data_IF_197133942882
#
_entry.id   IF_197133942882
#
_cell.length_a   1.000
_cell.length_b   1.000
_cell.length_c   1.000
_cell.angle_alpha   90.00
_cell.angle_beta   90.00
_cell.angle_gamma   90.00
#
_symmetry.space_group_name_H-M   'P 1'
#
loop_
_entity.id
_entity.type
_entity.pdbx_description
1 polymer ?
#
# COMPACT_ATOMS: atom_id res chain seq x y z
N UNK A 1 5.41 42.38 12.49
CA UNK A 1 5.03 42.19 11.09
C UNK A 1 5.45 40.45 10.39
N UNK A 2 4.18 40.41 10.35
CA UNK A 2 4.31 39.14 10.11
C UNK A 2 4.66 38.73 8.51
N UNK A 3 5.44 37.67 8.34
CA UNK A 3 6.22 37.19 6.89
C UNK A 3 5.24 36.74 6.16
N UNK A 4 5.25 37.75 5.12
CA UNK A 4 4.10 36.89 4.12
C UNK A 4 4.54 35.35 3.30
N UNK A 5 3.35 34.68 3.91
CA UNK A 5 2.84 33.02 3.28
C UNK A 5 4.15 32.36 2.66
N UNK A 6 4.79 32.90 1.71
CA UNK A 6 5.62 32.53 0.69
C UNK A 6 6.93 32.59 1.82
N UNK A 7 7.31 33.29 1.85
CA UNK A 7 8.54 33.38 2.67
C UNK A 7 8.66 32.78 4.00
N UNK A 8 7.49 32.30 4.49
CA UNK A 8 7.32 31.85 6.02
C UNK A 8 7.39 30.75 5.70
N UNK A 9 7.15 29.94 4.33
CA UNK A 9 7.40 28.64 3.66
C UNK A 9 8.67 28.66 3.43
N UNK A 10 9.23 29.35 2.85
CA UNK A 10 10.88 29.07 2.10
C UNK A 10 11.37 28.49 3.66
N UNK A 11 11.75 29.91 4.73
CA UNK A 11 12.01 29.68 6.13
C UNK A 11 12.19 28.29 6.85
N UNK A 12 10.88 27.66 6.39
CA UNK A 12 10.60 26.53 7.12
C UNK A 12 11.27 25.22 6.45
N UNK A 13 11.28 25.73 5.06
CA UNK A 13 11.64 24.75 4.08
C UNK A 13 13.63 24.71 4.17
N UNK A 14 13.71 25.87 4.63
CA UNK A 14 15.59 26.14 4.59
C UNK A 14 15.81 25.60 6.04
N UNK A 15 15.43 25.93 6.93
CA UNK A 15 15.17 25.76 8.58
C UNK A 15 15.34 23.87 8.74
N UNK A 16 14.54 23.26 7.33
CA UNK A 16 14.89 21.44 7.39
C UNK A 16 14.04 21.28 8.97
N UNK A 17 12.69 21.94 9.44
CA UNK A 17 12.27 22.06 10.51
C UNK A 17 11.76 20.75 10.56
N UNK A 18 11.17 19.72 10.96
CA UNK A 18 10.49 18.49 10.36
C UNK A 18 9.18 18.53 11.08
N UNK A 19 8.13 18.17 9.63
CA UNK A 19 7.16 18.08 9.92
C UNK A 19 6.48 17.84 10.99
N UNK A 20 5.48 18.15 11.56
CA UNK A 20 4.78 18.12 13.37
C UNK A 20 4.44 16.46 13.38
N UNK A 21 3.99 16.12 11.85
CA UNK A 21 3.32 14.53 12.20
C UNK A 21 4.40 13.49 11.90
N UNK A 22 4.46 12.47 13.35
CA UNK A 22 5.34 11.22 12.85
C UNK A 22 4.36 10.15 11.90
N UNK A 23 4.43 10.52 11.31
CA UNK A 23 2.95 9.86 9.86
C UNK A 23 4.45 9.25 9.20
N UNK A 24 3.97 8.00 9.46
CA UNK A 24 4.72 7.01 9.13
C UNK A 24 4.36 6.00 8.07
N UNK A 25 4.72 5.64 6.48
CA UNK A 25 3.91 4.92 5.40
C UNK A 25 4.52 3.94 5.65
N UNK A 26 3.60 2.55 6.08
CA UNK A 26 4.16 1.50 5.80
C UNK A 26 3.91 0.35 4.60
N UNK A 27 5.33 0.16 3.83
CA UNK A 27 4.82 -0.43 2.49
C UNK A 27 5.52 -1.61 2.78
N UNK A 28 5.22 -2.78 1.60
CA UNK A 28 5.53 -4.02 2.09
C UNK A 28 6.02 -4.10 0.11
N UNK A 29 6.79 -5.35 0.37
CA UNK A 29 7.23 -5.97 -1.16
C UNK A 29 6.24 -7.38 -1.06
N UNK A 30 5.87 -8.34 -1.62
CA UNK A 30 5.54 -9.71 -1.57
C UNK A 30 5.16 -10.24 -2.59
N UNK A 31 6.13 -11.50 -2.92
CA UNK A 31 6.39 -12.09 -3.76
C UNK A 31 5.48 -13.49 -3.25
N UNK A 32 4.23 -13.35 -4.24
CA UNK A 32 2.93 -14.87 -3.77
C UNK A 32 3.47 -15.81 -4.76
N UNK A 33 4.72 -16.20 -4.58
CA UNK A 33 4.56 -17.72 -5.68
C UNK A 33 3.42 -18.04 -6.78
N UNK A 34 3.83 -17.93 -8.25
CA UNK A 34 3.03 -17.81 -9.22
C UNK A 34 1.47 -17.98 -8.48
N UNK A 35 1.70 -16.53 -8.41
CA UNK A 35 -0.04 -16.18 -7.93
C UNK A 35 -0.54 -16.06 -9.25
N UNK A 36 -1.64 -16.89 -9.44
CA UNK A 36 -2.82 -16.87 -10.75
C UNK A 36 -4.35 -17.26 -10.05
N UNK A 37 -4.75 -18.27 -11.16
CA UNK A 37 -6.27 -18.44 -11.32
C UNK A 37 -6.20 -19.69 -10.46
N UNK A 38 -5.30 -20.45 -10.47
CA UNK A 38 -5.22 -21.60 -9.36
C UNK A 38 -5.23 -20.68 -7.92
N UNK A 39 -4.49 -20.23 -8.11
CA UNK A 39 -4.06 -19.50 -6.43
C UNK A 39 -5.26 -18.44 -5.73
N UNK A 40 -5.23 -17.75 -6.59
CA UNK A 40 -6.65 -16.95 -6.46
C UNK A 40 -7.83 -17.35 -6.10
N UNK A 41 -8.11 -18.96 -6.55
CA UNK A 41 -9.37 -19.44 -5.84
C UNK A 41 -9.48 -20.20 -5.08
N UNK A 42 -8.01 -20.21 -4.28
CA UNK A 42 -8.45 -20.88 -2.73
C UNK A 42 -8.70 -19.44 -2.09
N UNK A 43 -9.94 -19.79 -1.06
CA UNK A 43 -10.50 -18.77 -0.28
C UNK A 43 -9.98 -18.33 0.40
N UNK A 44 -8.78 -19.65 1.63
CA UNK A 44 -8.62 -19.66 2.85
C UNK A 44 -7.06 -18.90 2.62
N UNK A 45 -6.21 -19.04 1.62
CA UNK A 45 -5.29 -18.81 0.68
C UNK A 45 -5.58 -17.29 0.70
N UNK A 46 -6.98 -16.37 -0.11
CA UNK A 46 -7.40 -15.11 -0.05
C UNK A 46 -7.51 -14.74 1.49
N UNK A 47 -8.15 -14.83 1.88
CA UNK A 47 -8.18 -14.45 3.17
C UNK A 47 -7.10 -14.19 4.09
N UNK A 48 -6.15 -15.38 4.07
CA UNK A 48 -4.63 -14.84 4.70
C UNK A 48 -3.94 -14.14 4.05
N UNK A 49 -3.90 -13.69 2.73
CA UNK A 49 -3.33 -12.79 1.74
C UNK A 49 -3.88 -11.54 2.27
N UNK A 50 -5.71 -11.43 2.37
CA UNK A 50 -5.80 -9.74 2.56
C UNK A 50 -5.87 -9.34 4.06
N UNK A 51 -5.29 -10.57 5.13
CA UNK A 51 -4.98 -10.51 6.79
C UNK A 51 -3.28 -9.86 6.66
N UNK A 52 -2.25 -10.22 5.62
CA UNK A 52 -1.08 -9.60 5.67
C UNK A 52 -1.17 -8.26 4.99
N UNK A 53 -1.58 -8.29 3.90
CA UNK A 53 -1.54 -7.11 3.27
C UNK A 53 -2.32 -5.70 4.15
N UNK A 54 -3.75 -6.08 4.64
CA UNK A 54 -4.04 -5.09 5.40
C UNK A 54 -3.41 -4.48 6.41
N UNK A 55 -2.00 -4.74 6.98
CA UNK A 55 -1.15 -4.39 7.72
C UNK A 55 -0.30 -3.33 7.15
N UNK A 56 -0.76 -2.93 5.99
CA UNK A 56 0.27 -1.86 5.02
C UNK A 56 -0.13 -0.63 4.92
N UNK A 57 0.11 0.67 4.50
CA UNK A 57 -0.35 1.14 3.49
C UNK A 57 -0.72 0.99 2.14
N UNK A 58 0.34 0.10 1.87
CA UNK A 58 1.11 -0.20 0.07
C UNK A 58 1.77 -1.07 0.15
N UNK A 59 1.30 -2.08 -0.26
CA UNK A 59 2.28 -3.37 -1.20
C UNK A 59 2.29 -3.71 -2.78
N UNK A 60 3.45 -3.95 -2.76
CA UNK A 60 4.40 -4.80 -4.47
C UNK A 60 3.56 -5.60 -4.14
N UNK A 61 3.04 -6.35 -5.30
CA UNK A 61 2.49 -8.05 -5.23
C UNK A 61 3.63 -8.25 -6.58
N UNK A 62 4.10 -9.64 -6.34
CA UNK A 62 5.07 -10.06 -7.52
C UNK A 62 4.84 -11.43 -7.49
N UNK A 63 5.21 -11.92 -8.68
CA UNK A 63 4.82 -13.04 -9.50
C UNK A 63 3.61 -13.61 -9.52
N UNK A 64 2.78 -11.89 -10.22
CA UNK A 64 1.69 -12.44 -10.68
C UNK A 64 1.56 -13.47 -12.26
N UNK A 65 1.20 -14.49 -12.12
CA UNK A 65 0.89 -15.35 -13.37
C UNK A 65 -0.47 -16.19 -14.04
N UNK A 66 -0.96 -14.41 -14.37
CA UNK A 66 -2.14 -14.76 -14.49
C UNK A 66 -2.42 -13.58 -15.39
N UNK A 67 -2.06 -14.16 -16.87
CA UNK A 67 -2.81 -13.22 -18.57
C UNK A 67 -4.29 -12.69 -18.39
N UNK A 68 -5.25 -12.61 -17.73
CA UNK A 68 -6.62 -12.67 -17.68
C UNK A 68 -6.65 -11.45 -16.81
N UNK A 69 -5.65 -11.53 -16.08
CA UNK A 69 -6.26 -10.00 -14.88
C UNK A 69 -6.53 -10.49 -13.49
N UNK A 70 -7.96 -11.50 -14.06
CA UNK A 70 -9.01 -11.80 -12.86
C UNK A 70 -8.20 -12.69 -11.41
N UNK A 71 -7.08 -12.62 -11.43
CA UNK A 71 -6.60 -13.14 -10.25
C UNK A 71 -6.30 -12.07 -9.61
N UNK A 72 -5.63 -11.22 -9.88
CA UNK A 72 -4.90 -9.84 -9.58
C UNK A 72 -6.28 -8.48 -8.63
N UNK A 73 -7.80 -8.65 -9.51
CA UNK A 73 -8.54 -8.10 -9.76
C UNK A 73 -9.37 -8.71 -8.29
N UNK A 74 -9.65 -9.97 -8.23
CA UNK A 74 -9.73 -10.71 -7.06
C UNK A 74 -9.31 -10.41 -5.48
N UNK A 75 -7.86 -10.43 -5.63
CA UNK A 75 -7.06 -9.67 -4.58
C UNK A 75 -7.25 -8.27 -4.11
N UNK A 76 -7.44 -7.45 -5.03
CA UNK A 76 -7.79 -6.21 -4.85
C UNK A 76 -9.07 -6.26 -3.96
N UNK A 77 -10.25 -6.77 -4.65
CA UNK A 77 -11.07 -6.63 -4.17
C UNK A 77 -11.18 -7.39 -2.27
N UNK A 78 -10.41 -8.54 -2.32
CA UNK A 78 -10.11 -9.27 -0.97
C UNK A 78 -9.61 -8.50 -0.52
N UNK A 79 -8.52 -6.91 -0.35
CA UNK A 79 -8.02 -6.48 0.57
C UNK A 79 -8.60 -5.18 0.95
N UNK A 80 -9.42 -4.70 -0.55
CA UNK A 80 -10.73 -4.02 -0.18
C UNK A 80 -11.85 -3.98 0.80
N UNK A 81 -12.13 -5.33 1.09
CA UNK A 81 -13.32 -5.69 2.03
C UNK A 81 -12.61 -6.06 2.90
N UNK A 82 -11.44 -6.53 3.34
CA UNK A 82 -10.74 -6.63 4.58
C UNK A 82 -10.03 -5.38 5.23
N UNK A 83 -9.94 -4.46 4.50
CA UNK A 83 -9.64 -2.88 5.15
C UNK A 83 -10.88 -1.94 5.61
N UNK A 84 -11.18 -2.36 6.70
CA UNK A 84 -11.97 -1.75 7.63
C UNK A 84 -11.56 -1.21 8.68
#
# INVERSE_FOLDING_TARGET
>A
MLLAPPLLLLVVCLLGLPAPSEESVKMAGFNVQVFGKTKSGKREVMKILGEIMGRYDGVFVLEIRDASGKAFSRLVNTVSAASR
#
